data_IF_084177828755
#
_entry.id   IF_084177828755
#
_cell.length_a   1.000
_cell.length_b   1.000
_cell.length_c   1.000
_cell.angle_alpha   90.00
_cell.angle_beta   90.00
_cell.angle_gamma   90.00
#
_symmetry.space_group_name_H-M   'P 1'
#
loop_
_entity.id
_entity.type
_entity.pdbx_description
1 polymer ?
#
# COMPACT_ATOMS: atom_id res chain seq x y z
N UNK A 1 7.31 -3.72 -59.74
CA UNK A 1 6.98 -4.10 -58.10
C UNK A 1 7.45 -2.44 -57.28
N UNK A 2 6.82 -1.68 -56.92
CA UNK A 2 7.29 -0.97 -55.73
C UNK A 2 6.39 -1.33 -54.92
N UNK A 3 7.18 -2.08 -53.56
CA UNK A 3 6.90 -2.16 -52.12
C UNK A 3 6.58 -0.96 -51.80
N UNK A 4 5.28 -0.40 -50.98
CA UNK A 4 4.75 0.69 -50.63
C UNK A 4 5.05 0.23 -48.77
N UNK A 5 5.86 0.67 -47.97
CA UNK A 5 6.22 0.61 -46.67
C UNK A 5 5.38 1.16 -46.11
N UNK A 6 4.08 0.98 -45.39
CA UNK A 6 3.00 1.47 -44.30
C UNK A 6 4.04 1.47 -43.53
N UNK A 7 4.58 2.89 -42.94
CA UNK A 7 4.72 3.74 -41.82
C UNK A 7 3.58 3.60 -40.96
N UNK A 8 3.66 2.30 -40.07
CA UNK A 8 2.46 2.63 -38.88
C UNK A 8 2.98 3.63 -37.56
N UNK A 9 2.83 4.78 -37.52
CA UNK A 9 2.76 5.69 -36.72
C UNK A 9 1.67 5.35 -35.91
N UNK A 10 2.54 4.87 -34.52
CA UNK A 10 1.96 4.43 -33.10
C UNK A 10 2.39 5.10 -32.16
N UNK A 11 0.94 6.24 -32.33
CA UNK A 11 0.79 7.10 -31.67
C UNK A 11 0.55 6.89 -30.28
N UNK A 12 1.64 7.25 -29.47
CA UNK A 12 1.71 7.17 -27.93
C UNK A 12 0.76 8.20 -27.66
N UNK A 13 -0.60 7.75 -27.42
CA UNK A 13 -1.39 8.25 -26.33
C UNK A 13 -1.22 8.64 -24.73
N UNK A 14 -0.40 9.34 -24.47
CA UNK A 14 0.14 10.12 -23.14
C UNK A 14 -1.56 9.85 -22.76
N UNK A 15 -1.81 8.57 -21.74
CA UNK A 15 -2.84 8.78 -20.74
C UNK A 15 -2.75 10.24 -19.98
N UNK A 16 -3.84 10.85 -19.92
CA UNK A 16 -3.94 11.86 -18.86
C UNK A 16 -3.92 11.23 -17.54
N UNK A 17 -3.00 12.23 -16.79
CA UNK A 17 -2.65 11.17 -15.69
C UNK A 17 -3.58 12.43 -14.52
N UNK A 18 -4.13 11.73 -13.18
CA UNK A 18 -4.82 12.48 -12.31
C UNK A 18 -3.99 13.47 -11.45
N UNK A 19 -4.44 14.33 -10.68
CA UNK A 19 -3.82 15.52 -10.44
C UNK A 19 -4.46 16.01 -9.13
N UNK A 20 -3.72 16.80 -8.14
CA UNK A 20 -4.53 16.64 -6.97
C UNK A 20 -4.46 18.31 -7.55
N UNK A 21 -5.65 19.03 -6.95
CA UNK A 21 -5.92 20.17 -6.79
C UNK A 21 -5.03 20.94 -6.11
N UNK A 22 -4.83 22.40 -6.23
CA UNK A 22 -3.58 23.41 -5.50
C UNK A 22 -4.01 23.37 -3.91
N UNK A 23 -5.72 23.71 -3.81
CA UNK A 23 -6.17 23.14 -2.22
C UNK A 23 -6.38 21.89 -1.74
N UNK A 24 -6.18 20.88 -2.31
CA UNK A 24 -5.82 20.00 -1.99
C UNK A 24 -7.25 19.12 -1.61
N UNK A 25 -8.00 19.51 -2.37
CA UNK A 25 -9.98 19.35 -2.00
C UNK A 25 -10.09 18.57 -2.99
N UNK A 26 -9.61 18.36 -4.09
CA UNK A 26 -10.04 17.41 -5.10
C UNK A 26 -9.38 16.99 -6.17
N UNK A 27 -9.49 15.77 -6.61
CA UNK A 27 -8.72 15.10 -7.67
C UNK A 27 -9.50 15.47 -9.28
N UNK A 28 -8.07 15.85 -10.14
CA UNK A 28 -9.04 15.93 -11.45
C UNK A 28 -8.38 14.61 -12.07
N UNK A 29 -9.03 14.28 -13.50
CA UNK A 29 -8.59 13.93 -14.34
C UNK A 29 -8.82 14.79 -16.02
N UNK A 30 -8.48 15.03 -16.93
CA UNK A 30 -8.40 15.80 -17.87
C UNK A 30 -9.59 16.98 -17.29
N UNK A 31 -9.06 18.03 -16.48
CA UNK A 31 -9.95 18.67 -15.94
C UNK A 31 -11.28 18.36 -15.70
N UNK A 32 -11.30 17.33 -15.52
CA UNK A 32 -12.81 16.40 -14.75
C UNK A 32 -12.73 16.21 -13.56
N UNK A 33 -13.46 16.73 -12.38
CA UNK A 33 -13.06 16.20 -10.86
C UNK A 33 -13.53 14.65 -10.83
N UNK A 34 -13.57 13.85 -10.60
CA UNK A 34 -13.36 12.58 -10.07
C UNK A 34 -13.16 12.24 -8.59
N UNK A 35 -12.29 13.36 -7.79
CA UNK A 35 -13.43 13.50 -6.53
C UNK A 35 -13.68 14.77 -5.41
N UNK A 36 -13.73 14.79 -4.71
CA UNK A 36 -14.04 16.20 -4.28
C UNK A 36 -14.50 15.97 -2.78
N UNK A 37 -13.45 16.64 -1.69
CA UNK A 37 -13.72 16.33 -0.32
C UNK A 37 -15.24 16.63 0.60
N UNK A 38 -15.70 17.68 -0.21
CA UNK A 38 -17.59 17.67 0.41
C UNK A 38 -18.21 16.73 0.08
N UNK A 39 -18.11 16.07 -0.75
CA UNK A 39 -19.22 15.06 -1.78
C UNK A 39 -18.54 13.78 -1.10
N UNK A 40 -17.34 13.61 -1.20
CA UNK A 40 -16.51 12.15 -0.72
C UNK A 40 -16.40 11.98 0.78
N UNK A 41 -16.70 13.17 1.60
CA UNK A 41 -16.58 12.76 2.93
C UNK A 41 -14.63 12.38 3.37
N UNK A 42 -13.97 13.57 2.73
CA UNK A 42 -12.45 13.41 3.51
C UNK A 42 -12.12 15.15 3.63
N UNK A 43 -11.10 15.15 4.26
CA UNK A 43 -10.61 16.47 4.62
C UNK A 43 -9.65 16.83 3.60
N UNK A 44 -8.35 16.10 3.24
CA UNK A 44 -7.85 16.20 2.06
C UNK A 44 -6.99 15.41 1.42
N UNK A 45 -6.34 15.37 -0.11
CA UNK A 45 -5.99 14.43 -0.73
C UNK A 45 -4.35 14.51 -0.43
N UNK A 46 -4.04 13.45 0.06
CA UNK A 46 -2.83 13.36 0.65
C UNK A 46 -1.47 12.69 -0.68
N UNK A 47 -2.21 11.48 -1.56
CA UNK A 47 -1.35 10.54 -2.15
C UNK A 47 -2.01 10.47 -3.69
N UNK A 48 -1.34 10.43 -4.39
CA UNK A 48 -2.14 9.59 -6.20
C UNK A 48 -0.79 8.53 -6.10
N UNK A 49 -1.39 7.01 -6.12
CA UNK A 49 -0.23 5.67 -6.33
C UNK A 49 -0.67 5.13 -7.70
N UNK A 50 0.01 5.31 -8.95
CA UNK A 50 -0.51 4.86 -10.32
C UNK A 50 0.06 3.29 -10.04
N UNK A 51 -0.86 2.17 -10.33
CA UNK A 51 -0.54 0.75 -10.54
C UNK A 51 0.53 0.41 -11.82
N UNK A 52 1.66 -0.50 -11.35
CA UNK A 52 2.82 -0.79 -11.87
C UNK A 52 2.47 -0.47 -13.67
N UNK A 53 1.47 -1.55 -13.77
CA UNK A 53 0.62 -1.76 -14.68
C UNK A 53 0.22 -0.26 -15.89
N UNK A 54 -0.16 0.40 -15.09
CA UNK A 54 -0.69 1.89 -15.71
C UNK A 54 -2.46 1.57 -15.68
N UNK A 55 -2.73 0.69 -15.35
CA UNK A 55 -4.28 0.42 -15.68
C UNK A 55 -5.03 1.16 -14.60
N UNK A 56 -4.72 1.40 -13.52
CA UNK A 56 -5.43 1.75 -11.95
C UNK A 56 -4.90 2.93 -11.56
N UNK A 57 -4.76 3.75 -10.49
CA UNK A 57 -4.67 4.36 -9.78
C UNK A 57 -5.69 4.14 -8.60
N UNK A 58 -4.74 4.55 -6.93
CA UNK A 58 -5.07 4.98 -5.50
C UNK A 58 -5.03 5.86 -5.73
N UNK A 59 -6.14 7.19 -4.79
CA UNK A 59 -5.76 8.26 -4.29
C UNK A 59 -6.06 7.90 -3.06
N UNK A 60 -4.82 8.12 -2.07
CA UNK A 60 -5.41 8.35 -0.76
C UNK A 60 -5.29 9.53 0.42
N UNK A 61 -6.34 9.55 1.37
CA UNK A 61 -7.05 10.64 1.56
C UNK A 61 -7.18 10.85 3.01
N UNK A 62 -7.29 11.87 3.61
CA UNK A 62 -6.93 12.34 5.06
C UNK A 62 -8.41 11.80 5.56
N UNK A 63 -8.74 10.90 6.35
CA UNK A 63 -9.91 10.49 6.51
C UNK A 63 -10.20 11.35 8.14
N UNK A 64 -9.52 10.96 9.31
CA UNK A 64 -9.67 11.56 10.69
C UNK A 64 -8.41 12.00 11.04
N UNK A 65 -7.77 13.23 11.43
CA UNK A 65 -6.62 13.43 11.84
C UNK A 65 -5.43 12.91 10.76
N UNK A 66 -5.43 12.59 9.84
CA UNK A 66 -4.66 11.85 8.81
C UNK A 66 -3.54 11.19 9.25
N UNK A 67 -3.53 10.67 10.30
CA UNK A 67 -3.27 8.92 10.39
C UNK A 67 -4.58 8.11 10.36
N UNK A 68 -5.59 8.51 10.41
CA UNK A 68 -6.43 7.47 9.91
C UNK A 68 -7.16 7.75 8.57
N UNK A 69 -6.67 6.89 7.63
CA UNK A 69 -6.48 7.47 6.32
C UNK A 69 -7.69 6.32 5.84
N UNK A 70 -8.51 7.00 4.32
CA UNK A 70 -9.31 6.16 3.51
C UNK A 70 -8.75 5.96 1.88
N UNK A 71 -8.64 5.38 1.42
CA UNK A 71 -8.59 5.08 -0.15
C UNK A 71 -9.51 5.10 -1.11
N UNK A 72 -9.22 5.63 -2.36
CA UNK A 72 -10.46 5.22 -3.10
C UNK A 72 -9.21 4.53 -4.76
N UNK A 73 -10.01 3.53 -5.02
CA UNK A 73 -9.62 2.73 -6.42
C UNK A 73 -10.31 3.16 -7.47
N UNK A 74 -9.49 3.38 -8.56
CA UNK A 74 -9.74 4.12 -10.03
C UNK A 74 -9.31 3.13 -11.07
N UNK A 75 -10.06 3.02 -12.18
CA UNK A 75 -9.18 2.42 -13.65
C UNK A 75 -8.59 3.77 -14.14
N UNK A 76 -7.70 3.71 -14.92
CA UNK A 76 -7.24 4.68 -15.58
C UNK A 76 -7.66 5.87 -16.40
N UNK A 77 -8.62 5.47 -16.74
CA UNK A 77 -9.82 6.70 -17.19
C UNK A 77 -10.61 7.20 -15.73
N UNK A 78 -10.58 7.16 -15.29
CA UNK A 78 -11.09 7.67 -13.88
C UNK A 78 -12.45 6.95 -13.79
N UNK A 79 -12.76 5.33 -14.06
CA UNK A 79 -13.94 5.13 -13.61
C UNK A 79 -13.96 4.05 -12.94
N UNK A 80 -14.80 3.46 -12.14
CA UNK A 80 -15.31 2.66 -10.97
C UNK A 80 -14.33 3.03 -9.29
N UNK A 81 -14.82 4.02 -9.23
CA UNK A 81 -14.41 4.67 -7.77
C UNK A 81 -14.90 3.91 -6.85
N UNK A 82 -13.75 3.11 -6.14
CA UNK A 82 -14.33 2.41 -5.03
C UNK A 82 -13.28 2.94 -3.76
N UNK A 83 -14.24 3.19 -2.83
CA UNK A 83 -13.83 3.52 -1.43
C UNK A 83 -13.12 2.44 -0.87
N UNK A 84 -11.86 2.24 0.01
CA UNK A 84 -11.60 1.46 1.42
C UNK A 84 -10.71 1.92 2.16
N UNK A 85 -10.65 1.70 3.44
CA UNK A 85 -11.43 0.43 3.54
C UNK A 85 -12.45 1.06 4.07
N UNK A 86 -13.94 -0.19 4.60
CA UNK A 86 -15.08 -0.07 4.80
C UNK A 86 -15.71 1.05 5.77
N UNK A 87 -16.38 0.96 6.53
CA UNK A 87 -17.05 1.53 7.65
C UNK A 87 -16.40 1.10 8.79
N UNK A 88 -15.53 1.96 10.07
CA UNK A 88 -15.31 1.69 10.47
C UNK A 88 -13.62 1.07 11.09
N UNK A 89 -13.11 1.37 9.79
CA UNK A 89 -11.85 0.96 9.15
C UNK A 89 -11.17 2.04 8.96
N UNK A 90 -9.50 1.86 8.88
CA UNK A 90 -8.74 3.17 8.26
C UNK A 90 -7.37 2.45 7.90
N UNK A 91 -6.90 3.65 7.19
CA UNK A 91 -5.32 2.87 6.74
C UNK A 91 -4.53 3.46 7.34
N UNK A 92 -3.81 2.93 8.21
CA UNK A 92 -2.26 3.43 9.06
C UNK A 92 -1.95 4.59 8.07
N UNK A 93 -1.68 5.72 8.38
CA UNK A 93 -1.10 6.38 7.57
C UNK A 93 -1.33 6.18 6.38
N UNK A 94 -0.08 5.93 5.40
CA UNK A 94 -0.09 5.96 4.18
C UNK A 94 0.15 4.56 3.68
N UNK A 95 0.17 3.79 4.67
CA UNK A 95 0.97 2.28 4.57
C UNK A 95 -0.62 2.19 3.57
N UNK A 96 0.13 1.95 2.37
CA UNK A 96 -0.69 1.37 1.46
C UNK A 96 0.19 0.68 0.60
N UNK A 97 0.40 -0.23 -0.69
CA UNK A 97 1.39 -0.51 -1.66
C UNK A 97 0.44 -1.50 -2.82
N UNK A 98 0.81 -1.26 -3.66
CA UNK A 98 0.27 -2.59 -5.29
C UNK A 98 1.35 -3.31 -5.31
N UNK A 99 0.71 -4.68 -5.50
CA UNK A 99 2.10 -6.00 -6.09
C UNK A 99 2.10 -5.68 -7.03
N UNK A 100 3.02 -6.43 -7.55
CA UNK A 100 4.29 -5.91 -8.48
C UNK A 100 3.45 -6.66 -10.10
N UNK A 101 2.09 -7.60 -9.57
CA UNK A 101 1.39 -7.63 -10.89
C UNK A 101 0.06 -6.75 -11.14
N UNK A 102 0.02 -5.79 -10.19
CA UNK A 102 -1.17 -4.98 -10.21
C UNK A 102 -2.63 -5.44 -9.85
N UNK A 103 -2.43 -6.63 -9.59
CA UNK A 103 -4.00 -7.57 -9.49
C UNK A 103 -4.39 -6.75 -7.93
N UNK A 104 -3.61 -6.80 -6.92
CA UNK A 104 -4.08 -6.31 -5.29
C UNK A 104 -3.29 -5.01 -5.06
N UNK A 105 -4.06 -4.21 -4.12
CA UNK A 105 -3.59 -3.27 -3.36
C UNK A 105 -3.55 -4.09 -1.88
N UNK A 106 -2.52 -3.78 -1.34
CA UNK A 106 -2.42 -4.39 -0.19
C UNK A 106 -2.16 -2.92 0.80
N UNK A 107 -3.27 -2.82 2.18
CA UNK A 107 -3.12 -1.51 2.80
C UNK A 107 -2.98 -2.17 4.40
N UNK A 108 -2.43 -1.50 5.55
CA UNK A 108 -2.29 -1.58 7.11
C UNK A 108 -3.83 -1.31 7.42
N UNK A 109 -4.70 -2.15 8.05
CA UNK A 109 -6.24 -1.72 8.83
C UNK A 109 -5.71 -1.39 10.17
N UNK A 110 -6.16 -0.31 10.45
CA UNK A 110 -6.37 0.03 11.94
C UNK A 110 -7.84 0.30 12.45
N UNK A 111 -7.98 0.14 13.58
CA UNK A 111 -9.45 0.50 14.39
C UNK A 111 -9.30 2.39 14.33
N UNK A 112 -10.27 3.46 14.49
CA UNK A 112 -10.08 4.56 14.84
C UNK A 112 -9.74 4.40 16.57
N UNK A 113 -9.02 5.29 16.53
CA UNK A 113 -8.53 5.60 18.27
C UNK A 113 -9.73 6.87 18.71
N UNK A 114 -10.70 7.40 17.54
CA UNK A 114 -11.31 8.53 17.93
C UNK A 114 -12.75 7.67 18.00
N UNK A 115 -13.10 6.65 17.95
CA UNK A 115 -14.26 5.77 17.83
C UNK A 115 -14.52 5.19 19.30
N UNK A 116 -15.33 5.18 20.16
CA UNK A 116 -15.81 4.08 20.75
C UNK A 116 -15.52 2.58 20.04
N UNK A 117 -14.89 2.01 20.03
CA UNK A 117 -14.41 0.47 19.83
C UNK A 117 -15.50 -0.23 19.94
N UNK A 118 -16.03 -1.52 18.82
CA UNK A 118 -17.20 -2.04 19.48
C UNK A 118 -16.62 -2.94 20.12
N UNK A 119 -17.44 -3.74 20.97
CA UNK A 119 -16.90 -4.59 22.15
C UNK A 119 -15.69 -6.15 21.30
N UNK A 120 -15.97 -6.48 19.96
CA UNK A 120 -14.81 -7.11 19.23
C UNK A 120 -14.37 -6.21 18.21
N UNK A 121 -13.43 -5.33 18.05
CA UNK A 121 -13.10 -5.02 17.02
C UNK A 121 -12.48 -5.51 15.95
N UNK A 122 -12.29 -5.69 14.88
CA UNK A 122 -11.70 -6.41 13.87
C UNK A 122 -9.98 -6.08 14.35
N UNK A 123 -9.25 -7.08 13.83
CA UNK A 123 -7.68 -7.03 14.08
C UNK A 123 -6.89 -5.85 13.41
N UNK A 124 -6.00 -5.19 13.75
CA UNK A 124 -4.77 -4.49 13.14
C UNK A 124 -4.46 -5.63 12.23
N UNK A 125 -3.78 -5.55 10.64
CA UNK A 125 -3.27 -6.40 9.94
C UNK A 125 -3.41 -6.04 8.61
N UNK A 126 -2.32 -6.49 7.84
CA UNK A 126 -2.30 -6.34 6.44
C UNK A 126 -3.52 -6.72 5.66
N UNK A 127 -4.70 -6.05 5.06
CA UNK A 127 -5.41 -6.43 4.37
C UNK A 127 -5.29 -6.46 2.41
N UNK A 128 -5.78 -7.04 1.99
CA UNK A 128 -5.76 -7.14 0.07
C UNK A 128 -6.89 -6.57 -0.17
N UNK A 129 -6.92 -5.81 -1.40
CA UNK A 129 -7.90 -5.94 -1.94
C UNK A 129 -7.59 -5.99 -3.61
N UNK A 130 -8.55 -7.19 -4.15
CA UNK A 130 -8.49 -7.43 -5.51
C UNK A 130 -9.18 -6.78 -6.09
N UNK A 131 -8.30 -6.18 -7.18
CA UNK A 131 -8.77 -4.88 -7.93
C UNK A 131 -9.96 -4.90 -8.87
N UNK A 132 -9.76 -5.80 -9.40
CA UNK A 132 -10.71 -6.20 -10.47
C UNK A 132 -12.35 -6.67 -9.98
N UNK A 133 -12.45 -7.90 -8.56
CA UNK A 133 -13.22 -7.71 -8.25
C UNK A 133 -14.10 -6.92 -6.65
N UNK A 134 -13.05 -6.12 -6.23
CA UNK A 134 -13.25 -5.58 -5.03
C UNK A 134 -12.87 -6.25 -3.79
N UNK A 135 -13.12 -7.52 -3.67
CA UNK A 135 -12.78 -8.35 -2.51
C UNK A 135 -11.57 -7.73 -1.68
N UNK A 136 -12.24 -7.41 -0.73
CA UNK A 136 -11.87 -7.43 0.37
C UNK A 136 -11.16 -8.07 1.75
N UNK A 137 -10.21 -8.95 1.84
CA UNK A 137 -9.91 -9.49 2.70
C UNK A 137 -8.51 -9.68 3.39
N UNK A 138 -7.74 -10.72 4.14
CA UNK A 138 -6.58 -10.92 4.60
C UNK A 138 -5.46 -10.58 3.73
N UNK A 139 -4.33 -10.37 4.03
CA UNK A 139 -3.27 -9.95 2.88
C UNK A 139 -2.41 -11.39 2.89
N UNK A 140 -3.05 -12.46 2.57
CA UNK A 140 -2.45 -13.52 2.25
C UNK A 140 -1.53 -13.84 0.91
N UNK A 141 -1.84 -13.00 -0.09
CA UNK A 141 -1.15 -13.07 -1.18
C UNK A 141 -0.07 -11.55 -1.43
N UNK A 142 0.55 -11.06 -0.16
CA UNK A 142 1.41 -9.85 -0.17
C UNK A 142 2.39 -10.52 0.09
N UNK A 143 3.22 -10.33 -1.29
CA UNK A 143 4.91 -10.53 -1.21
C UNK A 143 5.25 -8.99 -1.39
N UNK A 144 7.07 -9.31 -0.44
CA UNK A 144 7.75 -7.91 -0.70
C UNK A 144 8.29 -8.46 -1.95
N UNK A 145 8.78 -7.09 -2.53
CA UNK A 145 9.11 -6.76 -3.88
C UNK A 145 10.67 -6.57 -3.57
N UNK A 146 11.70 -7.80 -4.21
CA UNK A 146 13.58 -7.62 -4.11
C UNK A 146 13.94 -6.05 -4.25
N UNK A 147 13.27 -5.28 -5.22
CA UNK A 147 13.46 -3.84 -5.64
C UNK A 147 13.60 -2.74 -5.07
N UNK A 148 12.64 -3.14 -4.29
CA UNK A 148 11.96 -1.86 -2.84
C UNK A 148 12.72 -1.99 -1.82
N UNK A 149 12.75 -0.66 -1.29
CA UNK A 149 13.25 -0.30 0.40
C UNK A 149 11.57 -0.15 1.27
N UNK A 150 11.92 -0.59 2.52
CA UNK A 150 10.70 -1.06 3.70
C UNK A 150 11.41 -0.49 4.85
N UNK A 151 10.25 0.36 5.50
CA UNK A 151 10.49 1.02 6.85
C UNK A 151 9.23 0.26 7.79
N UNK A 152 9.86 0.10 9.03
CA UNK A 152 9.40 -0.70 10.30
C UNK A 152 7.92 0.21 10.45
N UNK A 153 7.13 -0.57 10.88
CA UNK A 153 5.29 -0.28 10.64
C UNK A 153 5.00 -1.07 12.15
N UNK A 154 4.18 0.12 12.87
CA UNK A 154 3.11 -0.90 13.97
C UNK A 154 3.57 -1.65 14.47
N UNK A 155 4.32 -1.08 15.32
CA UNK A 155 4.98 -2.05 17.13
C UNK A 155 4.05 -1.52 17.82
N UNK A 156 3.86 -2.31 18.82
CA UNK A 156 3.80 -2.28 20.09
C UNK A 156 4.81 -2.20 21.43
N UNK A 157 5.98 -2.28 20.93
CA UNK A 157 7.40 -2.19 21.03
C UNK A 157 8.52 -0.95 20.23
N UNK A 158 9.12 -0.57 20.79
CA UNK A 158 10.36 0.42 20.45
C UNK A 158 10.87 -0.24 19.08
N UNK A 159 11.16 -1.51 19.19
CA UNK A 159 11.91 -2.30 17.89
C UNK A 159 11.09 -3.47 17.57
N UNK A 160 11.76 -3.72 16.04
CA UNK A 160 11.13 -4.87 15.40
C UNK A 160 12.92 -5.90 15.68
N UNK A 161 12.69 -6.85 16.07
CA UNK A 161 13.61 -8.08 16.48
C UNK A 161 14.07 -8.71 15.20
N UNK A 162 14.78 -8.74 14.73
CA UNK A 162 16.08 -9.45 13.71
C UNK A 162 16.22 -11.03 14.49
N UNK A 163 15.96 -12.11 14.25
CA UNK A 163 16.34 -13.42 14.38
C UNK A 163 17.12 -14.15 13.42
N UNK A 164 17.64 -14.99 13.84
CA UNK A 164 18.61 -15.74 13.13
C UNK A 164 18.06 -17.10 12.25
N UNK A 165 16.52 -17.36 12.74
CA UNK A 165 15.62 -18.38 11.97
C UNK A 165 14.66 -18.02 11.78
N UNK A 166 13.65 -18.36 11.00
CA UNK A 166 12.13 -17.67 10.54
C UNK A 166 11.11 -18.21 11.78
N UNK A 167 11.67 -18.40 12.99
CA UNK A 167 10.07 -18.12 14.13
C UNK A 167 10.57 -17.69 15.06
N UNK A 168 9.21 -17.54 16.11
CA UNK A 168 9.44 -16.17 17.15
C UNK A 168 10.15 -16.87 18.43
N UNK A 169 10.60 -18.24 18.35
CA UNK A 169 11.48 -18.72 19.71
C UNK A 169 13.20 -18.89 18.93
N UNK A 170 13.35 -18.60 17.51
CA UNK A 170 14.32 -18.27 17.36
C UNK A 170 15.42 -17.28 17.88
N UNK A 171 16.76 -17.21 18.05
CA UNK A 171 17.86 -16.42 19.10
C UNK A 171 17.63 -14.74 18.17
N UNK A 172 17.60 -14.14 18.87
CA UNK A 172 17.33 -12.00 18.47
C UNK A 172 19.08 -12.07 18.17
N UNK A 173 19.39 -11.92 17.46
CA UNK A 173 20.88 -11.50 16.79
C UNK A 173 21.12 -9.86 16.22
N UNK A 174 19.71 -9.36 16.05
CA UNK A 174 19.88 -8.02 16.41
C UNK A 174 18.54 -7.04 16.22
N UNK A 175 18.11 -6.26 16.29
CA UNK A 175 17.16 -5.02 16.26
C UNK A 175 16.87 -3.86 15.27
N UNK A 176 15.96 -3.50 14.90
CA UNK A 176 15.92 -2.51 14.30
C UNK A 176 14.59 -1.34 14.88
N UNK A 177 15.01 -0.14 15.17
CA UNK A 177 14.08 0.85 15.44
C UNK A 177 12.74 0.76 14.88
N UNK A 178 11.92 1.20 15.65
CA UNK A 178 10.76 1.49 15.15
C UNK A 178 10.53 2.62 14.35
N UNK A 179 11.25 3.27 13.50
CA UNK A 179 10.72 4.94 12.89
C UNK A 179 12.47 3.70 11.69
N UNK A 180 12.57 2.64 11.35
CA UNK A 180 13.85 1.85 10.95
C UNK A 180 13.35 2.15 9.70
N UNK A 181 14.21 2.78 8.54
CA UNK A 181 13.69 3.00 6.68
C UNK A 181 15.04 2.35 6.16
N UNK A 182 14.77 2.08 5.10
CA UNK A 182 15.69 1.15 4.47
C UNK A 182 15.93 -0.33 4.22
N UNK A 183 15.47 -0.77 4.55
CA UNK A 183 15.45 -2.45 4.87
C UNK A 183 15.28 -2.95 3.41
N UNK A 184 16.20 -3.67 3.38
CA UNK A 184 16.15 -4.60 1.60
C UNK A 184 15.71 -5.93 2.04
N UNK A 185 14.36 -6.12 1.41
CA UNK A 185 14.41 -7.56 1.14
C UNK A 185 15.60 -8.15 0.41
N UNK A 186 15.86 -9.65 0.80
CA UNK A 186 17.15 -10.57 0.59
C UNK A 186 16.04 -11.24 -0.79
N UNK A 187 15.17 -11.35 -0.63
CA UNK A 187 14.26 -12.66 -1.77
C UNK A 187 14.14 -13.91 -1.20
N UNK A 188 14.21 -13.94 0.42
CA UNK A 188 14.01 -15.33 0.88
C UNK A 188 12.88 -15.16 1.81
N UNK A 189 11.86 -15.87 1.81
CA UNK A 189 10.46 -15.86 2.87
C UNK A 189 10.29 -17.33 3.32
N UNK A 190 9.72 -17.41 4.73
CA UNK A 190 9.54 -18.48 5.10
C UNK A 190 8.19 -18.43 5.73
N UNK A 191 6.83 -19.35 5.51
CA UNK A 191 5.80 -19.09 6.97
C UNK A 191 6.04 -19.96 7.97
N UNK A 192 6.23 -20.08 8.70
CA UNK A 192 5.94 -21.03 10.15
C UNK A 192 4.81 -20.43 10.94
N UNK A 193 4.03 -21.01 11.21
CA UNK A 193 2.47 -21.18 11.38
C UNK A 193 1.60 -20.11 10.71
N UNK A 194 1.06 -18.92 11.47
CA UNK A 194 0.54 -17.74 10.64
C UNK A 194 1.19 -16.75 10.20
N UNK A 195 2.78 -16.94 10.55
CA UNK A 195 3.56 -15.57 10.75
C UNK A 195 4.33 -16.06 9.20
N UNK A 196 4.31 -15.04 8.24
CA UNK A 196 4.98 -14.94 7.11
C UNK A 196 6.62 -14.47 7.81
N UNK A 197 7.88 -15.26 7.65
CA UNK A 197 9.00 -14.34 7.86
C UNK A 197 10.00 -14.24 6.59
N UNK A 198 10.53 -12.78 6.53
CA UNK A 198 11.25 -12.66 5.30
C UNK A 198 12.69 -12.05 6.13
N UNK A 199 13.13 -12.38 5.33
CA UNK A 199 15.35 -12.50 5.63
C UNK A 199 15.35 -11.17 4.66
N UNK A 200 15.88 -10.17 5.75
CA UNK A 200 16.27 -8.83 5.96
C UNK A 200 17.96 -8.43 5.69
N UNK A 201 18.28 -7.04 4.56
CA UNK A 201 19.52 -6.66 5.44
C UNK A 201 19.19 -5.18 5.74
N UNK A 202 19.41 -4.69 6.53
CA UNK A 202 19.67 -3.37 7.29
C UNK A 202 21.10 -3.32 7.69
N UNK A 203 21.30 -2.22 7.06
CA UNK A 203 22.64 -1.71 7.36
C UNK A 203 23.66 -2.84 7.40
N UNK A 204 24.65 -3.34 8.10
CA UNK A 204 25.25 -4.66 8.61
C UNK A 204 24.57 -5.64 8.66
N UNK A 205 23.53 -5.55 9.40
CA UNK A 205 22.75 -6.78 10.03
C UNK A 205 22.12 -7.51 9.23
N UNK A 206 22.17 -9.00 8.97
CA UNK A 206 20.95 -9.93 7.99
C UNK A 206 20.46 -10.81 8.68
N UNK A 207 19.15 -11.13 8.90
CA UNK A 207 18.30 -12.01 9.51
C UNK A 207 16.78 -11.81 9.20
N UNK A 208 16.20 -12.74 10.24
CA UNK A 208 14.80 -13.05 9.59
C UNK A 208 13.84 -12.10 10.57
N UNK A 209 13.01 -11.04 10.00
CA UNK A 209 11.75 -10.33 10.35
C UNK A 209 10.52 -10.85 10.08
N UNK A 210 9.12 -10.39 11.18
CA UNK A 210 8.04 -10.84 10.69
C UNK A 210 7.81 -9.87 9.67
N UNK A 211 7.22 -10.42 8.49
CA UNK A 211 6.92 -9.56 7.39
C UNK A 211 5.62 -8.70 7.16
N UNK A 212 4.79 -8.70 8.71
CA UNK A 212 3.78 -7.98 8.95
C UNK A 212 4.46 -6.15 9.59
N UNK A 213 5.80 -6.06 10.12
CA UNK A 213 5.93 -4.97 10.48
C UNK A 213 6.68 -4.42 9.22
N UNK A 214 6.82 -4.66 8.23
CA UNK A 214 7.29 -4.37 7.16
C UNK A 214 6.00 -3.72 6.21
N UNK A 215 6.52 -2.31 5.90
CA UNK A 215 5.50 -1.60 4.40
C UNK A 215 6.81 -1.15 3.58
N UNK A 216 6.35 -1.24 2.18
CA UNK A 216 7.13 -0.52 1.23
C UNK A 216 7.07 0.78 1.80
N UNK A 217 8.28 1.62 1.10
CA UNK A 217 8.53 3.25 1.04
C UNK A 217 8.36 3.29 -0.38
N UNK A 218 7.35 3.86 -0.16
CA UNK A 218 7.01 4.72 -1.67
C UNK A 218 8.01 6.03 -2.20
N UNK A 219 8.07 5.75 -2.97
CA UNK A 219 9.20 7.08 -3.83
C UNK A 219 8.20 7.97 -4.25
#
# INVERSE_FOLDING_TARGET
MKVIAFLLLCSLHVLAQPTIKEDGTQVLLDGKVLLDATKDGFMRVLEIHSAPNGQNFLVLVCGFECFENKGFLFRANGTGKRMFPGRGSYILQNKVEWSADSKYVFYFRINSTAADLPLDPPREEWKQINVRTGANTVATKRRLKPQATYAVIHLWSDVLNVRAAPHARAAIIGTIPSDGNGIRYTGETKRTGTVIWAKVKFRTLTGWVNQSYLSEELP
#
